data_IF_148949341044
#
_entry.id   IF_148949341044
#
_cell.length_a   1.000
_cell.length_b   1.000
_cell.length_c   1.000
_cell.angle_alpha   90.00
_cell.angle_beta   90.00
_cell.angle_gamma   90.00
#
_symmetry.space_group_name_H-M   'P 1'
#
loop_
_entity.id
_entity.type
_entity.pdbx_description
1 polymer ?
#
# COMPACT_ATOMS: atom_id res chain seq x y z
N UNK A 1 -12.15 18.59 -6.83
CA UNK A 1 -11.35 17.93 -8.22
C UNK A 1 -10.49 16.58 -7.75
N UNK A 2 -10.82 15.56 -8.29
CA UNK A 2 -9.41 14.24 -7.37
C UNK A 2 -8.15 14.03 -7.88
N UNK A 3 -7.41 13.25 -7.76
CA UNK A 3 -6.49 13.42 -8.12
C UNK A 3 -5.74 12.29 -9.16
N UNK A 4 -6.97 11.72 -10.14
CA UNK A 4 -7.18 11.77 -11.54
C UNK A 4 -7.51 12.70 -12.41
N UNK A 5 -8.25 13.66 -12.08
CA UNK A 5 -9.07 14.64 -12.65
C UNK A 5 -7.77 15.90 -12.68
N UNK A 6 -6.67 16.00 -11.41
CA UNK A 6 -5.76 16.60 -11.76
C UNK A 6 -4.96 16.40 -12.03
N UNK A 7 -4.62 15.04 -12.47
CA UNK A 7 -3.56 14.34 -13.71
C UNK A 7 -4.01 14.92 -14.65
N UNK A 8 -5.03 14.30 -15.28
CA UNK A 8 -5.87 14.59 -16.63
C UNK A 8 -5.61 16.15 -16.54
N UNK A 9 -6.28 17.04 -15.95
CA UNK A 9 -5.80 18.36 -16.07
C UNK A 9 -4.50 18.73 -16.30
N UNK A 10 -3.75 18.79 -15.63
CA UNK A 10 -2.48 19.08 -15.83
C UNK A 10 -1.68 18.78 -17.30
N UNK A 11 -1.60 17.10 -17.93
CA UNK A 11 -1.57 16.86 -18.86
C UNK A 11 -2.14 17.76 -20.06
N UNK A 12 -3.32 17.98 -20.12
CA UNK A 12 -4.28 18.52 -21.17
C UNK A 12 -3.54 20.01 -20.91
N UNK A 13 -3.43 20.69 -20.01
CA UNK A 13 -2.60 21.92 -19.91
C UNK A 13 -1.09 22.18 -20.66
N UNK A 14 -0.28 21.25 -20.47
CA UNK A 14 0.88 20.73 -20.84
C UNK A 14 0.99 20.22 -22.33
N UNK A 15 -0.05 19.73 -22.91
CA UNK A 15 -0.47 19.35 -24.33
C UNK A 15 -0.24 21.31 -24.99
N UNK A 16 -1.34 21.87 -24.34
CA UNK A 16 -2.00 22.99 -25.13
C UNK A 16 -0.98 24.14 -25.39
N UNK A 17 -0.22 24.12 -24.02
CA UNK A 17 1.38 25.29 -24.07
C UNK A 17 2.47 24.41 -25.16
N UNK A 18 2.63 23.42 -25.03
CA UNK A 18 3.31 22.31 -26.13
C UNK A 18 2.75 23.07 -27.75
N UNK A 19 1.44 22.72 -27.92
CA UNK A 19 0.76 23.56 -29.06
C UNK A 19 0.94 24.97 -29.70
N UNK A 20 1.13 25.72 -28.65
CA UNK A 20 1.18 27.05 -28.63
C UNK A 20 2.68 27.54 -28.61
N UNK A 21 3.46 26.70 -28.17
CA UNK A 21 4.82 26.90 -28.50
C UNK A 21 5.40 26.60 -29.82
N UNK A 22 5.02 25.47 -30.39
CA UNK A 22 4.78 25.28 -32.03
C UNK A 22 4.70 26.17 -32.85
N UNK A 23 3.23 26.84 -32.47
CA UNK A 23 2.66 27.67 -33.25
C UNK A 23 3.51 28.96 -33.21
N UNK A 24 4.37 29.63 -32.06
CA UNK A 24 4.75 30.91 -31.74
C UNK A 24 6.50 30.45 -32.42
N UNK A 25 6.69 29.39 -32.60
CA UNK A 25 8.49 29.36 -32.92
C UNK A 25 8.80 29.89 -34.38
N UNK A 26 9.89 30.83 -33.93
CA UNK A 26 10.91 31.00 -33.10
C UNK A 26 10.66 31.53 -32.03
N UNK A 27 9.96 32.67 -31.89
CA UNK A 27 9.67 33.53 -30.81
C UNK A 27 10.54 33.38 -29.62
N UNK A 28 10.17 34.42 -28.65
CA UNK A 28 10.51 34.45 -27.26
C UNK A 28 9.45 33.85 -26.72
N UNK A 29 7.90 34.31 -27.18
CA UNK A 29 6.92 33.56 -26.27
C UNK A 29 6.95 32.18 -26.71
N UNK A 30 7.35 31.79 -27.80
CA UNK A 30 6.95 30.27 -28.00
C UNK A 30 7.90 28.92 -27.25
N UNK A 31 9.08 30.52 -26.84
CA UNK A 31 10.13 29.53 -26.15
C UNK A 31 9.20 29.33 -24.26
N UNK A 32 8.22 30.47 -24.29
CA UNK A 32 7.99 30.56 -22.50
C UNK A 32 6.92 29.50 -22.65
N UNK A 33 6.25 29.55 -23.63
CA UNK A 33 5.28 28.38 -23.44
C UNK A 33 5.57 26.72 -23.83
N UNK A 34 6.95 26.56 -24.57
CA UNK A 34 7.52 25.16 -24.09
C UNK A 34 8.24 25.37 -22.38
N UNK A 35 8.83 25.99 -22.04
CA UNK A 35 9.04 25.73 -20.74
C UNK A 35 7.33 25.44 -20.03
N UNK A 36 6.99 26.62 -20.14
CA UNK A 36 5.53 26.22 -19.03
C UNK A 36 5.01 24.76 -19.33
N UNK A 37 5.27 24.23 -21.04
CA UNK A 37 4.65 22.83 -20.73
C UNK A 37 5.68 21.92 -20.28
N UNK A 38 7.42 22.32 -20.30
CA UNK A 38 8.22 21.10 -19.60
C UNK A 38 7.95 21.05 -18.37
N UNK A 39 7.05 22.14 -17.39
CA UNK A 39 7.02 22.34 -15.78
C UNK A 39 5.52 21.70 -16.28
N UNK A 40 4.74 21.43 -16.48
CA UNK A 40 3.19 20.75 -16.65
C UNK A 40 3.44 19.48 -16.83
N UNK A 41 4.50 18.88 -17.44
CA UNK A 41 4.77 17.60 -17.78
C UNK A 41 5.22 17.25 -16.78
N UNK A 42 6.57 17.83 -16.13
CA UNK A 42 7.04 17.17 -14.64
C UNK A 42 6.18 17.24 -13.54
N UNK A 43 5.35 18.43 -13.54
CA UNK A 43 4.09 18.22 -12.29
C UNK A 43 3.04 16.93 -12.99
N UNK A 44 2.92 16.92 -13.88
CA UNK A 44 1.88 15.77 -13.97
C UNK A 44 2.76 13.99 -13.68
N UNK A 45 3.75 13.97 -14.10
CA UNK A 45 4.57 12.34 -13.43
C UNK A 45 5.07 12.33 -12.34
N UNK A 46 5.24 13.76 -11.31
CA UNK A 46 5.27 13.61 -10.00
C UNK A 46 3.22 13.67 -9.76
N UNK A 47 2.32 13.52 -10.07
CA UNK A 47 1.00 13.66 -9.53
C UNK A 47 0.72 11.76 -9.63
N UNK A 48 1.52 11.49 -10.50
CA UNK A 48 1.71 10.33 -10.82
C UNK A 48 2.45 9.00 -9.86
N UNK A 49 3.75 9.79 -9.41
CA UNK A 49 4.24 9.06 -8.66
C UNK A 49 3.23 9.25 -7.10
N UNK A 50 3.40 10.04 -6.55
CA UNK A 50 1.93 10.51 -5.63
C UNK A 50 1.08 9.73 -5.99
N UNK A 51 0.34 9.24 -6.89
CA UNK A 51 -0.45 8.02 -6.89
C UNK A 51 -0.64 6.82 -6.61
N UNK A 52 0.89 6.38 -6.82
CA UNK A 52 1.23 5.25 -6.81
C UNK A 52 1.64 4.93 -5.26
N UNK A 53 2.57 6.11 -4.80
CA UNK A 53 3.14 6.04 -3.06
C UNK A 53 1.72 6.34 -2.04
N UNK A 54 0.14 6.73 -2.30
CA UNK A 54 -1.18 6.33 -2.60
C UNK A 54 -1.50 5.31 -1.92
N UNK A 55 -1.29 4.56 -3.22
CA UNK A 55 -1.67 3.08 -2.78
C UNK A 55 -0.84 2.12 -2.50
N UNK A 56 0.41 2.39 -2.66
CA UNK A 56 1.42 1.82 -1.82
C UNK A 56 1.11 1.70 -0.28
N UNK A 57 1.10 2.98 0.33
CA UNK A 57 0.46 3.63 1.51
C UNK A 57 -0.38 2.58 2.02
N UNK A 58 -1.58 3.39 1.66
CA UNK A 58 -2.91 2.33 1.37
C UNK A 58 -2.99 0.95 1.81
N UNK A 59 -2.25 -0.22 0.61
CA UNK A 59 -2.25 -1.34 0.75
C UNK A 59 -1.34 -1.80 1.93
N UNK A 60 -0.23 -1.37 2.68
CA UNK A 60 0.63 -1.47 3.38
C UNK A 60 0.32 -0.90 4.98
N UNK A 61 -0.55 -0.29 5.12
CA UNK A 61 -1.43 0.22 5.91
C UNK A 61 -1.61 -0.12 7.31
N UNK A 62 -1.09 0.17 8.74
CA UNK A 62 -1.29 -0.76 9.76
C UNK A 62 -3.02 -0.65 9.93
N UNK A 63 -3.78 -1.54 10.09
CA UNK A 63 -4.86 -1.38 10.79
C UNK A 63 -5.34 -1.43 12.17
N UNK A 64 -5.66 -0.90 12.47
CA UNK A 64 -5.72 -1.03 13.92
C UNK A 64 -7.03 -1.32 14.81
N UNK A 65 -6.67 -2.48 15.34
CA UNK A 65 -7.88 -3.47 15.58
C UNK A 65 -8.70 -2.97 16.66
N UNK A 66 -8.02 -2.30 17.55
CA UNK A 66 -8.74 -1.65 18.87
C UNK A 66 -9.56 -0.66 18.67
N UNK A 67 -9.62 0.01 17.50
CA UNK A 67 -10.35 1.67 17.07
C UNK A 67 -11.20 1.23 16.31
N UNK A 68 -10.93 -0.01 15.09
CA UNK A 68 -11.70 -0.34 14.02
C UNK A 68 -11.79 -2.01 14.08
N UNK A 69 -12.52 -2.36 15.00
CA UNK A 69 -12.54 -4.25 15.55
C UNK A 69 -12.76 -5.14 14.20
N UNK A 70 -13.84 -4.15 13.31
CA UNK A 70 -14.24 -4.69 12.05
C UNK A 70 -13.03 -4.68 10.71
N UNK A 71 -11.96 -4.46 11.15
CA UNK A 71 -11.03 -4.10 10.31
C UNK A 71 -9.81 -5.43 10.24
N UNK A 72 -10.45 -6.26 9.40
CA UNK A 72 -9.71 -7.71 9.70
C UNK A 72 -9.66 -8.12 8.53
N UNK A 73 -8.61 -8.87 8.05
CA UNK A 73 -7.92 -9.60 6.79
C UNK A 73 -8.97 -10.20 6.09
N UNK A 74 -9.33 -9.73 4.78
CA UNK A 74 -10.00 -11.03 4.09
C UNK A 74 -9.18 -12.07 3.48
N UNK A 75 -9.47 -13.14 3.93
CA UNK A 75 -8.29 -14.25 3.55
C UNK A 75 -8.99 -15.54 4.58
N UNK A 76 -8.31 -16.52 4.05
CA UNK A 76 -8.55 -18.12 4.80
C UNK A 76 -7.01 -18.73 4.87
N UNK A 77 -6.93 -19.02 6.09
CA UNK A 77 -5.88 -19.25 6.35
C UNK A 77 -4.75 -20.50 5.66
N UNK A 78 -5.49 -21.15 4.71
CA UNK A 78 -5.54 -22.26 3.89
C UNK A 78 -4.61 -21.71 2.54
N UNK A 79 -4.92 -20.58 2.30
CA UNK A 79 -3.82 -20.07 1.48
C UNK A 79 -2.19 -18.87 1.94
N UNK A 80 -2.30 -19.67 2.96
CA UNK A 80 -0.71 -19.37 3.41
C UNK A 80 -0.12 -17.90 3.34
N UNK A 81 -1.55 -16.97 3.55
CA UNK A 81 -1.21 -15.61 3.49
C UNK A 81 0.03 -15.37 4.75
N UNK A 82 0.92 -14.88 5.08
CA UNK A 82 1.06 -14.14 6.11
C UNK A 82 0.94 -12.21 6.32
N UNK A 83 0.82 -12.13 7.41
CA UNK A 83 0.41 -10.59 7.98
C UNK A 83 1.30 -10.03 8.47
N UNK A 84 1.75 -9.10 9.00
CA UNK A 84 2.83 -8.39 10.04
C UNK A 84 1.77 -7.85 11.21
N UNK A 85 1.86 -8.64 12.62
CA UNK A 85 0.88 -8.10 13.69
C UNK A 85 1.53 -7.64 14.71
N UNK A 86 0.82 -6.77 15.31
CA UNK A 86 1.39 -5.76 16.17
C UNK A 86 0.68 -7.17 17.60
N UNK A 87 1.48 -7.30 18.72
CA UNK A 87 0.83 -7.91 19.71
C UNK A 87 0.76 -6.69 20.81
N UNK A 88 -0.18 -7.03 21.94
CA UNK A 88 0.04 -5.89 23.29
C UNK A 88 1.18 -6.71 23.94
N UNK A 89 1.80 -6.27 24.73
CA UNK A 89 2.91 -6.74 25.65
C UNK A 89 3.01 -5.92 26.92
N UNK A 90 2.53 -6.58 27.97
CA UNK A 90 2.65 -5.98 28.90
C UNK A 90 3.92 -5.45 29.47
N UNK A 91 4.13 -4.45 29.98
CA UNK A 91 5.44 -3.21 29.54
C UNK A 91 6.28 -2.55 28.68
N UNK A 92 4.74 -1.69 27.74
CA UNK A 92 4.80 -0.50 27.30
C UNK A 92 5.77 -0.92 26.02
N UNK A 93 6.39 -2.51 25.54
CA UNK A 93 6.56 -3.07 24.37
C UNK A 93 6.31 -3.25 23.62
N UNK A 94 5.99 -3.28 22.30
CA UNK A 94 4.97 -3.79 21.47
C UNK A 94 5.77 -4.79 20.64
N UNK A 95 5.12 -6.60 20.82
CA UNK A 95 5.72 -7.17 20.00
C UNK A 95 4.85 -7.06 19.11
N UNK A 96 5.91 -7.38 17.44
CA UNK A 96 5.97 -7.53 16.69
C UNK A 96 5.96 -9.58 15.57
N UNK A 97 5.00 -9.58 15.28
CA UNK A 97 5.23 -11.10 14.74
C UNK A 97 4.62 -11.25 13.29
N UNK A 98 4.83 -12.04 12.56
CA UNK A 98 3.82 -12.84 11.59
C UNK A 98 2.86 -13.74 11.97
N UNK A 99 1.94 -13.56 11.60
CA UNK A 99 0.61 -14.43 11.82
C UNK A 99 -0.06 -14.35 10.67
N UNK A 100 -0.71 -15.72 10.74
CA UNK A 100 -1.66 -15.90 9.49
C UNK A 100 -3.31 -15.62 9.97
N UNK A 101 -4.48 -15.48 8.97
CA UNK A 101 -5.73 -15.19 9.59
C UNK A 101 -6.31 -15.95 9.06
N UNK A 102 -7.40 -17.00 10.28
CA UNK A 102 -8.34 -17.34 9.99
C UNK A 102 -9.84 -16.76 10.34
N UNK A 103 -10.88 -16.87 9.13
CA UNK A 103 -12.27 -15.78 9.83
C UNK A 103 -12.90 -16.44 10.45
N UNK A 104 -12.73 -18.13 11.11
CA UNK A 104 -13.78 -18.41 11.89
C UNK A 104 -12.48 -17.91 13.10
N UNK A 105 -11.57 -18.61 13.36
CA UNK A 105 -10.28 -18.33 14.43
C UNK A 105 -9.62 -17.23 14.97
N UNK A 106 -9.34 -16.30 13.49
CA UNK A 106 -8.28 -14.81 14.11
C UNK A 106 -7.23 -15.30 13.22
N UNK A 107 -6.60 -14.48 14.25
CA UNK A 107 -4.63 -14.69 13.89
C UNK A 107 -4.09 -15.68 14.94
N UNK A 108 -3.46 -16.15 14.08
CA UNK A 108 -2.02 -17.73 14.84
C UNK A 108 -1.39 -18.08 13.87
N UNK A 109 -1.23 -19.40 14.16
CA UNK A 109 -0.06 -20.07 13.12
C UNK A 109 -1.32 -21.12 12.71
N UNK A 110 -0.76 -22.07 11.20
CA UNK A 110 -0.78 -23.16 10.75
C UNK A 110 -0.04 -23.68 11.17
N UNK A 111 -0.19 -24.99 12.26
CA UNK A 111 1.06 -26.20 12.12
C UNK A 111 0.54 -27.43 11.54
N UNK A 112 1.86 -27.69 10.45
CA UNK A 112 2.06 -28.97 10.11
C UNK A 112 1.97 -30.27 10.87
N UNK A 113 1.20 -31.27 11.27
CA UNK A 113 1.25 -32.27 12.51
C UNK A 113 1.93 -33.14 11.76
N UNK A 114 2.95 -34.39 12.33
CA UNK A 114 3.56 -35.53 11.87
C UNK A 114 2.28 -36.55 11.17
N UNK A 115 1.13 -36.37 11.45
CA UNK A 115 0.25 -37.20 11.00
C UNK A 115 -0.40 -36.33 9.80
N UNK A 116 -0.07 -35.54 9.14
CA UNK A 116 -0.83 -34.98 7.56
C UNK A 116 -2.13 -34.62 8.00
N UNK A 117 -2.54 -34.03 8.93
CA UNK A 117 -3.68 -33.26 9.80
C UNK A 117 -3.39 -31.59 9.74
N UNK A 118 -3.01 -31.01 9.19
CA UNK A 118 -2.81 -29.24 9.28
C UNK A 118 -4.23 -28.90 10.24
N UNK A 119 -3.42 -28.28 11.68
CA UNK A 119 -3.88 -27.25 12.43
C UNK A 119 -3.90 -26.34 12.67
N UNK A 120 -4.67 -25.52 12.84
CA UNK A 120 -4.49 -23.67 13.26
C UNK A 120 -4.80 -23.86 15.05
N UNK A 121 -3.73 -23.19 15.25
CA UNK A 121 -3.37 -22.51 16.01
C UNK A 121 -3.65 -21.12 16.54
N UNK A 122 -4.54 -20.55 17.52
CA UNK A 122 -4.95 -19.33 17.74
C UNK A 122 -3.92 -18.76 18.30
N UNK A 123 -3.65 -17.42 18.56
CA UNK A 123 -2.76 -16.30 19.21
C UNK A 123 -3.22 -16.67 20.90
N UNK A 124 -4.49 -17.25 20.79
CA UNK A 124 -4.68 -17.69 22.38
C UNK A 124 -4.21 -19.12 22.98
N UNK A 125 -4.47 -19.81 22.11
CA UNK A 125 -4.17 -21.05 22.40
C UNK A 125 -2.20 -21.23 22.39
N UNK A 126 -1.64 -20.12 21.29
CA UNK A 126 0.00 -19.95 21.64
C UNK A 126 0.15 -19.64 23.05
N UNK A 127 -0.24 -18.94 24.01
CA UNK A 127 -0.22 -17.91 25.01
C UNK A 127 0.15 -16.48 24.80
N UNK A 128 -0.31 -16.09 23.30
CA UNK A 128 0.34 -14.83 23.30
C UNK A 128 -0.89 -13.68 23.48
N UNK A 129 -0.63 -12.63 23.74
CA UNK A 129 -1.44 -11.45 24.13
C UNK A 129 -2.39 -10.78 22.71
N UNK A 130 -3.22 -10.21 23.07
CA UNK A 130 -4.25 -9.73 21.79
C UNK A 130 -3.57 -9.07 21.20
N UNK A 131 -3.78 -9.26 19.49
CA UNK A 131 -3.27 -8.65 18.51
C UNK A 131 -4.00 -7.43 18.48
N UNK A 132 -3.65 -6.24 18.23
CA UNK A 132 -4.17 -4.98 18.51
C UNK A 132 -3.85 -4.05 16.33
N UNK A 133 -2.95 -4.59 16.33
CA UNK A 133 -2.62 -4.02 14.75
C UNK A 133 -1.90 -5.02 13.75
N UNK A 134 -2.70 -5.14 12.25
CA UNK A 134 -1.83 -5.47 11.26
C UNK A 134 -1.71 -4.70 10.21
N UNK A 135 -0.85 -5.69 9.48
CA UNK A 135 -0.80 -5.01 8.15
C UNK A 135 -0.33 -6.07 7.14
N UNK A 136 -0.53 -6.15 5.80
CA UNK A 136 0.25 -6.45 4.23
C UNK A 136 1.22 -6.71 4.79
N UNK A 137 2.25 -8.16 4.50
CA UNK A 137 3.40 -7.70 4.27
C UNK A 137 4.41 -7.63 3.17
N UNK A 138 5.13 -6.66 3.00
CA UNK A 138 5.24 -6.49 1.52
C UNK A 138 6.21 -7.29 0.79
N UNK A 139 5.61 -7.90 -0.75
CA UNK A 139 6.47 -8.70 -1.20
C UNK A 139 7.94 -8.73 -1.72
N UNK A 140 8.88 -9.11 -1.33
CA UNK A 140 10.06 -8.71 -1.88
C UNK A 140 10.15 -9.40 -3.15
N UNK A 141 10.33 -8.26 -4.07
CA UNK A 141 10.71 -8.44 -5.64
C UNK A 141 12.47 -8.57 -5.45
N UNK A 142 12.71 -9.94 -5.76
CA UNK A 142 14.02 -10.10 -6.13
C UNK A 142 14.28 -9.41 -7.68
N UNK A 143 15.44 -8.44 -7.77
CA UNK A 143 15.89 -7.87 -9.00
C UNK A 143 16.54 -9.24 -9.63
N UNK A 144 16.09 -9.82 -10.49
CA UNK A 144 16.15 -11.12 -11.44
C UNK A 144 17.57 -10.19 -12.15
N UNK A 145 18.93 -11.13 -12.57
CA UNK A 145 19.61 -10.52 -12.99
C UNK A 145 19.41 -11.19 -13.91
#
# INVERSE_FOLDING_TARGET
MNLEETIKHTRKKAEEMATKSVELFPSCEGRKYLDCAEEYYQLADWLEELKELRKYKEKYRWHNVKEHPDDLPNGNYLKGIWFDVILFKIKNSPTRLNMQYCEDLGFGFYQSSKNSRRKFITAGEANLTEVVAWREIEEFESEEE
#
